data_IF_365900430080
#
_entry.id   IF_365900430080
#
_cell.length_a   1.000
_cell.length_b   1.000
_cell.length_c   1.000
_cell.angle_alpha   90.00
_cell.angle_beta   90.00
_cell.angle_gamma   90.00
#
_symmetry.space_group_name_H-M   'P 1'
#
loop_
_entity.id
_entity.type
_entity.pdbx_description
1 polymer ?
#
# COMPACT_ATOMS: atom_id res chain seq x y z
N UNK A 1 -60.45 24.86 17.65
CA UNK A 1 -61.56 23.90 17.04
C UNK A 1 -61.02 23.37 15.84
N UNK A 2 -60.64 22.37 15.79
CA UNK A 2 -60.84 21.19 14.57
C UNK A 2 -59.94 19.96 14.87
N UNK A 3 -60.59 18.86 15.24
CA UNK A 3 -59.51 17.69 15.57
C UNK A 3 -59.61 16.81 14.65
N UNK A 4 -59.36 16.32 14.05
CA UNK A 4 -58.94 15.15 12.83
C UNK A 4 -57.64 14.61 12.68
N UNK A 5 -57.78 12.75 13.30
CA UNK A 5 -58.01 11.56 13.14
C UNK A 5 -57.34 10.71 12.70
N UNK A 6 -57.13 9.84 13.92
CA UNK A 6 -56.02 8.53 14.20
C UNK A 6 -56.48 7.38 13.15
N UNK A 7 -55.85 7.15 12.12
CA UNK A 7 -56.50 5.91 11.23
C UNK A 7 -54.85 4.76 11.56
N UNK A 8 -55.62 3.62 12.04
CA UNK A 8 -54.68 2.63 12.78
C UNK A 8 -55.06 1.81 11.51
N UNK A 9 -54.35 0.96 10.67
CA UNK A 9 -54.06 0.17 10.03
C UNK A 9 -53.56 -0.86 10.57
N UNK A 10 -54.37 -2.33 10.82
CA UNK A 10 -53.66 -3.13 11.54
C UNK A 10 -53.02 -4.34 9.94
N UNK A 11 -51.93 -4.74 9.79
CA UNK A 11 -51.64 -5.97 9.20
C UNK A 11 -51.77 -7.31 9.62
N UNK A 12 -52.27 -7.96 9.39
CA UNK A 12 -52.43 -9.75 9.71
C UNK A 12 -50.84 -10.25 9.25
N UNK A 13 -50.53 -11.00 10.20
CA UNK A 13 -49.22 -11.69 8.90
C UNK A 13 -49.95 -13.17 9.40
N UNK A 14 -50.28 -14.00 8.09
CA UNK A 14 -50.08 -15.06 7.84
C UNK A 14 -48.87 -15.59 7.87
N UNK A 15 -49.16 -16.76 9.26
CA UNK A 15 -47.90 -17.58 8.97
C UNK A 15 -48.43 -19.13 8.15
N UNK A 16 -47.75 -19.22 7.32
CA UNK A 16 -47.37 -20.55 6.22
C UNK A 16 -46.61 -21.38 6.71
N UNK A 17 -47.08 -22.27 7.65
CA UNK A 17 -46.37 -23.36 8.10
C UNK A 17 -45.80 -24.89 6.66
N UNK A 18 -44.70 -24.88 6.02
CA UNK A 18 -45.02 -26.28 5.48
C UNK A 18 -44.15 -27.43 6.10
N UNK A 19 -44.68 -28.21 6.34
CA UNK A 19 -44.75 -29.52 7.00
C UNK A 19 -44.02 -30.15 5.90
N UNK A 20 -42.50 -30.60 5.91
CA UNK A 20 -42.07 -31.71 4.67
C UNK A 20 -42.06 -32.96 5.64
N UNK A 21 -42.76 -34.47 5.39
CA UNK A 21 -42.95 -35.43 5.65
C UNK A 21 -41.39 -36.06 5.03
N UNK A 22 -40.89 -36.85 5.89
CA UNK A 22 -39.66 -37.48 4.94
C UNK A 22 -40.30 -38.74 5.52
N UNK A 23 -39.98 -39.58 4.13
CA UNK A 23 -40.01 -41.33 4.08
C UNK A 23 -39.43 -41.87 4.01
N UNK A 24 -38.84 -43.06 4.55
CA UNK A 24 -37.87 -44.05 5.05
C UNK A 24 -37.68 -44.71 3.37
N UNK A 25 -36.26 -44.79 3.07
CA UNK A 25 -35.83 -45.25 2.18
C UNK A 25 -35.50 -46.93 2.22
N UNK A 26 -36.03 -47.79 2.19
CA UNK A 26 -35.46 -49.23 2.82
C UNK A 26 -33.55 -49.97 2.06
N UNK A 27 -33.23 -50.32 3.02
CA UNK A 27 -31.94 -50.58 2.24
C UNK A 27 -32.76 -52.12 1.44
N UNK A 28 -31.71 -52.02 0.34
CA UNK A 28 -31.54 -53.26 -0.38
C UNK A 28 -30.15 -53.78 -0.11
N UNK A 29 -29.77 -55.02 0.39
CA UNK A 29 -28.91 -55.92 0.70
C UNK A 29 -28.35 -56.61 -1.06
N UNK A 30 -26.37 -56.50 -0.84
CA UNK A 30 -25.70 -56.72 -1.75
C UNK A 30 -25.91 -57.89 -1.38
N UNK A 31 -25.50 -59.50 -2.46
CA UNK A 31 -25.46 -60.79 -2.17
C UNK A 31 -23.75 -61.03 -1.93
N UNK A 32 -23.45 -61.29 -0.93
CA UNK A 32 -22.24 -62.24 -0.66
C UNK A 32 -21.66 -62.80 -1.64
N UNK A 33 -20.47 -62.84 -2.15
CA UNK A 33 -19.60 -63.38 -2.88
C UNK A 33 -18.85 -64.18 -2.17
N UNK A 34 -18.01 -65.12 -1.72
CA UNK A 34 -17.16 -66.01 -1.33
C UNK A 34 -15.93 -65.89 -2.24
N UNK A 35 -14.83 -65.40 -2.69
CA UNK A 35 -13.95 -65.39 -3.04
C UNK A 35 -12.34 -65.81 -2.73
N UNK A 36 -11.86 -66.37 -2.09
CA UNK A 36 -9.96 -67.18 -1.96
C UNK A 36 -9.47 -65.74 -2.23
N UNK A 37 -9.09 -65.74 -0.49
CA UNK A 37 -7.51 -64.72 -0.32
C UNK A 37 -6.28 -65.36 -1.06
N UNK A 38 -5.73 -64.17 -1.99
CA UNK A 38 -4.28 -64.30 -2.57
C UNK A 38 -3.18 -63.67 -1.43
N UNK A 39 -2.41 -64.41 -1.43
CA UNK A 39 -0.88 -63.90 -0.34
C UNK A 39 -0.31 -62.93 -0.37
N UNK A 40 -0.33 -62.16 0.55
CA UNK A 40 0.28 -61.14 0.40
C UNK A 40 1.60 -60.58 -0.02
N UNK A 41 2.30 -60.67 -1.32
CA UNK A 41 3.72 -60.29 -1.45
C UNK A 41 3.85 -58.86 -0.78
N UNK A 42 4.50 -58.56 0.41
CA UNK A 42 4.77 -57.03 0.76
C UNK A 42 6.04 -56.29 -0.20
N UNK A 43 5.38 -55.40 -0.98
CA UNK A 43 6.30 -54.42 -1.51
C UNK A 43 6.69 -53.78 -0.50
N UNK A 44 7.61 -53.36 -0.31
CA UNK A 44 8.29 -52.24 0.70
C UNK A 44 8.24 -51.00 -0.43
N UNK A 45 7.18 -50.10 -0.13
CA UNK A 45 6.81 -49.20 -0.74
C UNK A 45 7.81 -48.06 0.20
N UNK A 46 8.92 -48.18 -0.48
CA UNK A 46 9.63 -46.66 -0.21
C UNK A 46 9.03 -45.15 -0.34
N UNK A 47 8.79 -44.98 1.01
CA UNK A 47 8.40 -43.67 1.37
C UNK A 47 8.90 -42.27 0.38
N UNK A 48 8.67 -41.51 -0.35
CA UNK A 48 9.44 -40.77 -0.95
C UNK A 48 9.73 -39.46 0.57
N UNK A 49 11.09 -39.38 0.61
CA UNK A 49 11.25 -38.57 1.23
C UNK A 49 10.91 -37.29 0.88
N UNK A 50 9.87 -36.69 1.84
CA UNK A 50 9.81 -35.00 1.42
C UNK A 50 10.81 -34.49 2.18
N UNK A 51 11.92 -33.81 0.97
CA UNK A 51 12.74 -32.95 1.14
C UNK A 51 12.10 -31.56 1.76
N UNK A 52 11.42 -31.27 2.86
CA UNK A 52 11.16 -30.18 3.52
C UNK A 52 12.38 -29.06 2.60
N UNK A 53 11.68 -28.21 1.37
CA UNK A 53 12.32 -27.15 1.11
C UNK A 53 12.05 -26.15 2.17
N UNK A 54 12.53 -26.15 3.25
CA UNK A 54 12.83 -24.54 4.43
C UNK A 54 13.43 -23.26 3.09
N UNK A 55 11.59 -22.83 2.52
CA UNK A 55 11.78 -21.39 2.00
C UNK A 55 12.28 -20.57 3.11
N UNK A 56 13.19 -20.36 2.30
CA UNK A 56 14.01 -19.41 3.13
C UNK A 56 13.42 -18.00 2.64
N UNK A 57 12.81 -17.47 3.86
CA UNK A 57 12.03 -16.37 3.89
C UNK A 57 12.83 -15.20 3.09
N UNK A 58 11.94 -14.35 1.67
CA UNK A 58 13.04 -13.59 0.40
C UNK A 58 12.10 -12.35 1.31
N UNK A 59 13.50 -10.89 1.68
CA UNK A 59 12.94 -9.67 1.88
C UNK A 59 13.06 -8.69 0.24
N UNK A 60 12.00 -8.47 -0.25
CA UNK A 60 11.87 -7.78 -1.42
C UNK A 60 11.91 -6.68 -1.06
N UNK A 61 12.81 -5.66 -2.03
CA UNK A 61 13.13 -4.16 -1.76
C UNK A 61 12.90 -3.46 -2.74
N UNK A 62 11.99 -2.60 -2.55
CA UNK A 62 11.97 -1.46 -4.34
C UNK A 62 12.54 -0.51 -4.06
N UNK A 63 12.96 -0.46 -5.42
CA UNK A 63 14.26 0.76 -5.18
C UNK A 63 14.15 1.96 -6.73
N UNK A 64 13.68 2.89 -6.29
CA UNK A 64 13.65 3.61 -7.49
C UNK A 64 14.86 4.73 -7.59
N UNK A 65 15.49 4.70 -8.45
CA UNK A 65 16.40 5.84 -8.95
C UNK A 65 16.09 6.79 -9.95
N UNK A 66 16.63 7.83 -9.57
CA UNK A 66 16.05 8.78 -10.29
C UNK A 66 17.03 10.04 -10.92
N UNK A 67 17.47 11.10 -11.33
CA UNK A 67 18.35 11.86 -11.23
C UNK A 67 17.88 13.49 -10.95
N UNK A 68 18.76 14.33 -10.00
CA UNK A 68 17.93 15.45 -9.28
C UNK A 68 17.16 16.12 -9.91
N UNK A 69 16.35 16.18 -11.24
CA UNK A 69 15.20 16.78 -11.42
C UNK A 69 13.65 15.55 -11.63
N UNK A 70 14.05 14.24 -11.08
CA UNK A 70 13.39 13.04 -10.86
C UNK A 70 12.93 12.39 -11.77
N UNK A 71 13.53 12.96 -13.01
CA UNK A 71 13.58 11.54 -14.46
C UNK A 71 13.93 10.40 -13.68
N UNK A 72 13.55 9.15 -13.89
CA UNK A 72 13.81 7.96 -13.39
C UNK A 72 14.90 7.48 -14.75
N UNK A 73 15.76 6.54 -13.74
CA UNK A 73 17.01 5.60 -14.60
C UNK A 73 16.69 4.65 -14.85
N UNK A 74 16.33 4.58 -16.24
CA UNK A 74 15.87 3.03 -16.46
C UNK A 74 17.19 2.13 -17.00
N UNK A 75 17.72 0.88 -17.31
CA UNK A 75 18.20 -0.13 -17.71
C UNK A 75 19.69 -0.57 -16.64
N UNK A 76 19.54 0.01 -15.56
CA UNK A 76 20.37 -0.31 -14.15
C UNK A 76 20.24 -2.07 -14.34
N UNK A 77 21.63 -2.67 -14.09
CA UNK A 77 21.52 -3.99 -13.89
C UNK A 77 21.72 -4.64 -12.42
N UNK A 78 21.46 -5.18 -12.19
CA UNK A 78 21.57 -6.51 -10.80
C UNK A 78 23.17 -5.75 -9.91
N UNK A 79 24.35 -6.16 -11.39
CA UNK A 79 25.63 -5.61 -10.24
C UNK A 79 25.18 -4.27 -9.87
N UNK A 80 24.54 -3.05 -10.53
CA UNK A 80 24.79 -1.69 -10.07
C UNK A 80 24.34 -1.20 -8.88
N UNK A 81 23.62 -2.52 -7.93
CA UNK A 81 22.84 -2.31 -6.56
C UNK A 81 23.78 -3.06 -5.28
N UNK A 82 23.56 -2.62 -4.37
CA UNK A 82 24.32 -3.35 -3.54
C UNK A 82 23.28 -2.94 -2.50
N UNK A 83 22.86 -4.25 -1.66
CA UNK A 83 22.16 -4.11 -0.52
C UNK A 83 22.83 -3.90 0.84
N UNK A 84 22.58 -3.41 2.04
CA UNK A 84 23.15 -3.61 3.29
C UNK A 84 22.06 -4.25 4.36
N UNK A 85 22.09 -5.14 5.21
CA UNK A 85 21.44 -5.20 6.26
C UNK A 85 22.08 -5.11 7.50
N UNK A 86 21.69 -3.89 8.50
CA UNK A 86 22.27 -3.37 9.26
C UNK A 86 23.70 -3.20 9.40
N UNK A 87 24.61 -2.80 7.81
CA UNK A 87 25.54 -2.43 7.48
C UNK A 87 26.46 -3.77 7.21
N UNK A 88 25.77 -4.61 6.80
CA UNK A 88 26.32 -6.13 6.60
C UNK A 88 26.05 -6.05 4.75
N UNK A 89 26.55 -6.43 3.89
CA UNK A 89 26.05 -6.65 2.38
C UNK A 89 25.65 -7.61 2.30
N UNK A 90 24.58 -7.91 1.58
CA UNK A 90 23.68 -9.26 1.14
C UNK A 90 24.13 -9.36 -0.15
N UNK A 91 23.50 -10.59 -0.72
CA UNK A 91 24.09 -11.00 -1.63
C UNK A 91 22.61 -11.10 -2.23
N UNK A 92 22.12 -10.13 -3.42
CA UNK A 92 21.42 -10.04 -4.13
C UNK A 92 20.38 -11.24 -4.94
N UNK A 93 19.62 -11.88 -4.35
CA UNK A 93 19.56 -13.61 -5.26
C UNK A 93 18.52 -13.19 -6.39
N UNK A 94 17.56 -12.52 -6.25
CA UNK A 94 16.77 -12.05 -7.44
C UNK A 94 16.52 -10.63 -7.94
N UNK A 95 16.53 -10.27 -9.13
CA UNK A 95 16.51 -8.55 -9.30
C UNK A 95 14.92 -9.01 -10.84
N UNK A 96 14.56 -8.10 -10.56
CA UNK A 96 13.84 -7.50 -11.52
C UNK A 96 13.52 -6.26 -11.93
N UNK A 97 13.33 -5.49 -13.21
CA UNK A 97 12.48 -4.45 -13.41
C UNK A 97 11.07 -4.33 -13.05
N UNK A 98 10.28 -3.69 -12.67
CA UNK A 98 8.85 -3.68 -12.14
C UNK A 98 7.87 -3.61 -13.22
N UNK A 99 7.48 -4.67 -13.78
CA UNK A 99 6.27 -4.90 -14.61
C UNK A 99 5.15 -5.49 -14.06
N UNK A 100 5.33 -5.62 -12.81
CA UNK A 100 4.14 -6.79 -12.15
C UNK A 100 2.97 -5.48 -11.50
N UNK A 101 1.71 -6.14 -11.99
CA UNK A 101 0.47 -4.78 -11.37
C UNK A 101 0.91 -4.56 -10.09
N UNK A 102 0.30 -3.13 -9.92
CA UNK A 102 0.20 -2.55 -8.38
C UNK A 102 -1.23 -2.95 -8.05
N UNK A 103 -1.01 -2.65 -6.70
CA UNK A 103 -2.37 -2.23 -6.12
C UNK A 103 -2.06 -0.89 -5.17
N UNK A 104 -2.73 0.04 -5.57
CA UNK A 104 -2.68 1.19 -4.78
C UNK A 104 -4.12 2.14 -4.25
N UNK A 105 -3.99 2.29 -3.22
CA UNK A 105 -5.13 2.64 -2.75
C UNK A 105 -4.95 4.55 -2.45
N UNK A 106 -6.01 5.26 -2.98
CA UNK A 106 -6.03 6.73 -2.96
C UNK A 106 -6.22 6.95 -1.79
N UNK A 107 -5.76 7.42 -0.92
CA UNK A 107 -6.01 7.99 0.32
C UNK A 107 -6.11 9.45 0.46
N UNK A 108 -7.38 9.99 0.38
CA UNK A 108 -7.65 11.83 -0.02
C UNK A 108 -8.10 11.91 1.54
N UNK A 109 -8.02 13.23 2.04
CA UNK A 109 -8.40 13.76 3.18
C UNK A 109 -9.81 14.26 2.36
N UNK A 110 -10.87 14.26 2.97
CA UNK A 110 -11.99 15.03 2.69
C UNK A 110 -12.61 15.49 4.25
N UNK A 111 -11.75 16.52 4.78
CA UNK A 111 -12.13 17.20 5.63
C UNK A 111 -12.60 18.69 5.36
N UNK A 112 -13.10 19.15 6.26
CA UNK A 112 -13.49 20.58 5.78
C UNK A 112 -12.39 21.73 6.19
N UNK A 113 -11.11 20.96 6.40
CA UNK A 113 -9.86 22.03 6.79
C UNK A 113 -9.14 22.04 5.17
N UNK A 114 -9.50 20.69 4.10
CA UNK A 114 -8.98 20.50 2.97
C UNK A 114 -10.44 21.03 1.93
N UNK A 115 -11.38 21.17 2.26
CA UNK A 115 -12.94 21.39 1.44
C UNK A 115 -12.06 22.56 0.37
N UNK A 116 -12.11 23.73 0.26
CA UNK A 116 -12.35 24.61 -0.74
C UNK A 116 -10.68 23.64 -1.42
N UNK A 117 -9.50 23.28 -0.99
CA UNK A 117 -8.71 22.90 -1.89
C UNK A 117 -9.23 21.95 -2.97
N UNK A 118 -9.90 20.92 -2.52
CA UNK A 118 -10.31 20.08 -2.90
C UNK A 118 -11.71 19.72 -3.95
N UNK A 119 -12.41 20.57 -3.29
CA UNK A 119 -14.20 20.44 -3.69
C UNK A 119 -14.35 20.62 -5.36
N UNK A 120 -13.43 21.46 -6.00
CA UNK A 120 -13.19 21.18 -8.09
C UNK A 120 -12.83 21.17 -8.69
N UNK A 121 -11.37 20.28 -7.73
CA UNK A 121 -10.37 20.01 -8.81
C UNK A 121 -9.64 18.41 -8.08
N UNK A 122 -10.09 17.55 -7.39
CA UNK A 122 -10.14 16.05 -6.87
C UNK A 122 -10.35 15.61 -8.06
N UNK A 123 -11.49 15.69 -9.11
CA UNK A 123 -11.80 15.10 -10.09
C UNK A 123 -10.72 15.08 -11.12
N UNK A 124 -10.38 16.00 -11.54
CA UNK A 124 -9.59 16.52 -12.37
C UNK A 124 -8.11 15.44 -12.57
N UNK A 125 -7.55 15.98 -10.87
CA UNK A 125 -6.16 15.11 -10.74
C UNK A 125 -6.52 14.01 -10.66
N UNK A 126 -7.39 13.31 -9.61
CA UNK A 126 -7.82 12.00 -9.77
C UNK A 126 -7.92 11.51 -11.40
N UNK A 127 -8.55 12.17 -12.53
CA UNK A 127 -8.53 11.39 -13.72
C UNK A 127 -6.84 11.86 -14.67
N UNK A 128 -6.20 12.86 -13.94
CA UNK A 128 -4.41 12.55 -14.44
C UNK A 128 -3.30 11.52 -13.89
N UNK A 129 -3.91 11.31 -12.69
CA UNK A 129 -3.10 10.18 -11.92
C UNK A 129 -3.70 8.53 -12.54
N UNK A 130 -5.05 8.59 -13.04
CA UNK A 130 -5.72 7.11 -13.34
C UNK A 130 -4.76 7.17 -14.65
N UNK A 131 -5.08 7.92 -15.75
CA UNK A 131 -4.97 7.85 -17.16
C UNK A 131 -3.22 7.35 -16.91
N UNK A 132 -2.26 7.65 -16.06
CA UNK A 132 -0.80 7.19 -15.99
C UNK A 132 -0.60 6.14 -15.60
N UNK A 133 -1.61 5.48 -15.13
CA UNK A 133 -1.65 3.82 -14.24
C UNK A 133 -2.10 2.85 -15.16
N UNK A 134 -1.75 1.85 -15.32
CA UNK A 134 -1.32 0.52 -16.10
C UNK A 134 -3.22 -0.16 -16.21
N UNK A 135 -3.69 -0.88 -17.16
CA UNK A 135 -5.08 -1.32 -17.50
C UNK A 135 -4.90 -1.99 -16.32
N UNK A 136 -3.63 -2.76 -15.81
CA UNK A 136 -3.59 -4.19 -14.75
C UNK A 136 -3.66 -4.13 -13.52
N UNK A 137 -3.52 -2.41 -13.14
CA UNK A 137 -3.37 -1.76 -11.64
C UNK A 137 -4.55 -1.83 -10.78
N UNK A 138 -4.92 -2.28 -9.81
CA UNK A 138 -5.75 -2.16 -9.06
C UNK A 138 -5.82 -0.89 -8.11
N UNK A 139 -6.59 -0.26 -8.12
CA UNK A 139 -6.94 1.01 -7.34
C UNK A 139 -8.28 0.88 -6.41
N UNK A 140 -8.24 1.39 -5.23
CA UNK A 140 -8.96 1.56 -4.55
C UNK A 140 -8.93 3.11 -4.19
N UNK A 141 -10.37 3.88 -3.72
CA UNK A 141 -10.45 5.17 -3.36
C UNK A 141 -10.81 5.04 -1.81
N UNK A 142 -9.89 5.85 -1.15
CA UNK A 142 -10.67 5.26 0.63
C UNK A 142 -10.34 7.27 1.10
N UNK A 143 -11.23 8.03 1.59
CA UNK A 143 -11.69 9.38 1.67
C UNK A 143 -11.74 9.16 3.25
N UNK A 144 -10.81 10.26 4.08
CA UNK A 144 -11.09 10.41 5.27
C UNK A 144 -11.36 11.70 5.85
N UNK A 145 -12.27 11.50 6.84
CA UNK A 145 -12.47 13.08 7.72
C UNK A 145 -11.62 12.77 9.59
N UNK A 146 -13.01 12.73 10.05
CA UNK A 146 -12.58 11.91 11.29
C UNK A 146 -12.94 10.33 11.61
N UNK A 147 -13.31 9.62 10.09
CA UNK A 147 -13.16 8.35 9.81
C UNK A 147 -12.71 8.22 8.13
N UNK A 148 -11.92 6.82 8.14
CA UNK A 148 -11.96 6.16 6.70
C UNK A 148 -13.29 6.12 6.59
N UNK A 149 -13.53 6.42 4.97
CA UNK A 149 -14.76 6.23 4.34
C UNK A 149 -13.94 5.41 2.83
N UNK A 150 -14.41 4.00 2.60
CA UNK A 150 -14.49 3.43 1.29
C UNK A 150 -14.78 3.91 0.38
N UNK A 151 -14.91 4.58 -0.64
CA UNK A 151 -15.52 5.67 -1.84
C UNK A 151 -15.58 3.82 -2.73
N UNK A 152 -14.61 3.86 -3.18
CA UNK A 152 -14.47 2.63 -4.07
C UNK A 152 -13.53 1.31 -3.69
N UNK A 153 -14.25 0.16 -3.46
CA UNK A 153 -12.83 -0.88 -3.22
C UNK A 153 -12.24 -1.04 -4.44
N UNK A 154 -10.80 -1.98 -3.98
CA UNK A 154 -9.78 -2.46 -4.95
C UNK A 154 -10.65 -2.92 -6.34
N UNK A 155 -10.19 -2.32 -7.37
CA UNK A 155 -11.28 -2.46 -8.43
C UNK A 155 -10.07 -2.18 -10.13
N UNK A 156 -9.97 -2.27 -11.30
CA UNK A 156 -9.04 -2.36 -12.00
C UNK A 156 -10.40 -0.91 -13.35
N UNK A 157 -11.31 -0.63 -13.01
CA UNK A 157 -12.11 0.36 -13.16
C UNK A 157 -11.58 1.68 -13.48
N UNK A 158 -10.98 1.95 -13.67
CA UNK A 158 -10.77 3.45 -13.78
C UNK A 158 -11.46 4.54 -13.54
N UNK A 159 -12.75 4.01 -15.10
CA UNK A 159 -13.60 5.50 -14.54
C UNK A 159 -14.52 5.08 -13.28
N UNK A 160 -14.66 4.15 -12.68
CA UNK A 160 -15.26 3.94 -11.34
C UNK A 160 -15.45 4.49 -10.23
N UNK A 161 -13.70 4.64 -9.98
CA UNK A 161 -12.79 5.53 -9.28
C UNK A 161 -12.91 7.33 -9.18
N UNK A 162 -12.80 7.26 -10.65
CA UNK A 162 -12.66 8.69 -11.33
C UNK A 162 -14.39 9.40 -11.20
N UNK A 163 -15.62 8.78 -11.01
CA UNK A 163 -17.05 8.68 -10.72
C UNK A 163 -17.39 8.97 -8.95
N UNK A 164 -16.67 8.34 -8.81
CA UNK A 164 -16.63 8.46 -7.07
C UNK A 164 -16.26 9.60 -6.85
N UNK A 165 -14.72 9.91 -7.44
CA UNK A 165 -14.20 11.84 -6.93
C UNK A 165 -15.43 12.75 -7.58
N UNK A 166 -15.53 12.59 -8.60
CA UNK A 166 -16.73 13.53 -9.21
C UNK A 166 -18.42 13.64 -8.61
N UNK A 167 -18.35 12.74 -8.15
CA UNK A 167 -19.61 12.29 -7.37
C UNK A 167 -19.22 13.17 -5.70
N UNK A 168 -18.14 13.19 -4.75
CA UNK A 168 -18.08 14.19 -3.82
C UNK A 168 -18.22 15.35 -3.98
N UNK A 169 -18.87 15.71 -2.45
CA UNK A 169 -19.63 17.09 -2.09
C UNK A 169 -19.52 17.61 -0.75
N UNK A 170 -19.95 18.10 -0.30
CA UNK A 170 -19.22 19.19 1.26
C UNK A 170 -18.91 17.72 2.06
N UNK A 171 -17.83 17.84 2.74
CA UNK A 171 -17.37 16.79 4.04
C UNK A 171 -18.61 17.24 4.93
N UNK A 172 -18.48 16.26 5.57
CA UNK A 172 -19.68 16.34 6.51
C UNK A 172 -19.11 16.74 8.26
N UNK A 173 -17.63 16.72 8.36
CA UNK A 173 -16.59 17.17 9.30
C UNK A 173 -15.63 17.98 8.72
N UNK A 174 -15.03 19.01 9.55
CA UNK A 174 -14.20 19.91 9.43
C UNK A 174 -12.63 18.84 10.08
N UNK A 175 -13.03 18.13 10.99
CA UNK A 175 -11.82 17.62 11.59
C UNK A 175 -11.36 16.35 10.36
N UNK A 176 -9.72 16.29 10.76
CA UNK A 176 -9.23 15.34 9.64
C UNK A 176 -8.32 14.32 10.95
N UNK A 177 -8.53 12.97 10.65
CA UNK A 177 -7.95 11.82 11.90
C UNK A 177 -7.38 10.78 10.36
N UNK A 178 -6.13 11.56 10.48
CA UNK A 178 -5.02 10.79 9.38
C UNK A 178 -4.48 9.72 9.91
N UNK A 179 -4.38 9.78 11.48
CA UNK A 179 -3.69 8.55 11.85
C UNK A 179 -4.33 7.23 11.70
N UNK A 180 -5.43 7.35 12.31
CA UNK A 180 -6.44 6.69 11.90
C UNK A 180 -6.66 5.83 10.47
N UNK A 181 -6.56 6.72 9.34
CA UNK A 181 -6.96 6.63 8.07
C UNK A 181 -5.76 5.73 7.79
N UNK A 182 -4.52 6.14 7.94
CA UNK A 182 -2.98 5.40 7.76
C UNK A 182 -2.87 4.22 8.20
N UNK A 183 -3.55 4.19 9.61
CA UNK A 183 -3.45 2.63 10.08
C UNK A 183 -4.80 1.43 9.50
N UNK A 184 -5.87 1.99 9.06
CA UNK A 184 -6.82 1.15 8.85
C UNK A 184 -6.52 1.01 7.74
N UNK A 185 -5.73 1.82 6.34
CA UNK A 185 -5.77 1.06 4.97
C UNK A 185 -4.56 0.51 5.07
N UNK A 186 -3.76 0.09 6.25
CA UNK A 186 -2.25 -0.48 6.03
C UNK A 186 -3.21 -2.00 6.29
N UNK A 187 -3.79 -1.83 8.07
CA UNK A 187 -4.74 -3.35 8.10
C UNK A 187 -5.60 -3.73 6.82
N UNK A 188 -5.93 -2.90 5.97
CA UNK A 188 -6.70 -3.38 4.40
C UNK A 188 -5.71 -3.99 3.45
N UNK A 189 -4.53 -3.63 3.47
CA UNK A 189 -3.56 -3.97 2.66
C UNK A 189 -2.47 -5.02 3.37
N UNK A 190 -2.66 -5.90 4.41
CA UNK A 190 -1.97 -6.55 4.86
C UNK A 190 -2.41 -7.93 4.17
N UNK A 191 -3.64 -8.14 3.76
CA UNK A 191 -3.85 -9.43 2.77
C UNK A 191 -3.24 -9.52 1.73
N UNK A 192 -3.53 -8.18 0.95
CA UNK A 192 -3.02 -7.39 -0.26
C UNK A 192 -1.88 -7.90 -0.56
N UNK A 193 -1.80 -9.06 -2.08
CA UNK A 193 -0.05 -9.65 -2.11
C UNK A 193 0.31 -9.01 -3.21
N UNK A 194 1.37 -9.18 -3.26
CA UNK A 194 2.34 -7.97 -4.58
C UNK A 194 2.64 -6.32 -4.17
N UNK A 195 3.00 -5.81 -4.80
CA UNK A 195 3.48 -4.94 -4.99
C UNK A 195 2.31 -3.72 -4.10
N UNK A 196 2.02 -3.11 -3.54
CA UNK A 196 1.46 -2.32 -2.82
C UNK A 196 1.76 -1.04 -2.60
N UNK A 197 0.65 0.25 -2.79
CA UNK A 197 1.06 1.72 -2.13
C UNK A 197 0.08 2.39 -1.43
N UNK A 198 0.32 3.24 -1.16
CA UNK A 198 -0.76 4.12 -0.86
C UNK A 198 -0.36 5.81 -1.02
N UNK A 199 -1.00 5.92 -2.43
CA UNK A 199 -0.97 7.60 -2.45
C UNK A 199 -2.33 8.66 -1.37
N UNK A 200 -1.29 9.20 -0.85
CA UNK A 200 -1.65 9.91 0.71
C UNK A 200 -1.87 11.43 0.47
N UNK A 201 -2.97 12.57 0.40
CA UNK A 201 -3.25 13.41 0.07
C UNK A 201 -3.97 14.01 1.05
N UNK A 202 -2.99 15.06 1.46
CA UNK A 202 -3.38 15.34 3.05
C UNK A 202 -3.24 16.77 3.06
N UNK A 203 -3.74 17.69 3.79
CA UNK A 203 -3.15 18.48 4.68
C UNK A 203 -1.65 18.49 5.60
N UNK A 204 -1.55 17.05 6.14
CA UNK A 204 -0.59 16.26 7.10
C UNK A 204 -1.23 16.95 8.50
N UNK A 205 -2.20 17.74 8.56
CA UNK A 205 -3.37 17.89 9.95
C UNK A 205 -3.83 16.39 10.47
N UNK A 206 -3.27 16.26 12.10
CA UNK A 206 -4.03 15.24 12.93
C UNK A 206 -5.09 16.11 13.90
N UNK A 207 -5.95 16.14 13.99
CA UNK A 207 -6.93 16.27 15.30
C UNK A 207 -7.27 15.79 16.05
N UNK A 208 -8.13 14.17 16.26
CA UNK A 208 -8.46 13.55 16.71
C UNK A 208 -8.18 11.91 16.60
N UNK A 209 -7.03 11.18 15.59
CA UNK A 209 -6.86 10.16 15.85
C UNK A 209 -6.99 9.54 17.49
N UNK A 210 -7.10 8.07 17.18
CA UNK A 210 -6.98 7.75 18.54
C UNK A 210 -5.95 6.56 18.29
N UNK A 211 -5.21 6.64 17.08
CA UNK A 211 -3.87 5.81 16.72
C UNK A 211 -3.07 7.14 17.03
N UNK A 212 -1.15 7.05 17.62
CA UNK A 212 -0.76 7.48 17.72
C UNK A 212 0.58 7.76 16.89
N UNK A 213 1.38 8.50 16.60
CA UNK A 213 2.29 8.69 15.50
C UNK A 213 3.29 7.81 15.97
N UNK A 214 3.70 7.58 17.12
CA UNK A 214 4.63 6.35 16.98
C UNK A 214 3.77 4.54 16.70
N UNK A 215 2.61 4.59 16.89
CA UNK A 215 1.39 3.29 16.42
C UNK A 215 2.01 3.50 14.92
N UNK A 216 1.46 4.16 14.27
CA UNK A 216 1.63 4.66 12.87
C UNK A 216 3.27 3.83 12.09
N UNK A 217 4.23 4.99 12.55
CA UNK A 217 5.52 4.43 12.38
C UNK A 217 5.69 2.77 12.52
N UNK A 218 5.36 2.25 13.62
CA UNK A 218 5.21 1.15 13.97
C UNK A 218 4.82 0.24 12.77
N UNK A 219 3.32 -0.04 12.64
CA UNK A 219 2.69 -0.46 11.74
C UNK A 219 3.70 -0.08 10.07
N UNK A 220 4.04 0.98 9.68
CA UNK A 220 4.50 1.33 8.66
C UNK A 220 5.98 0.37 8.60
N UNK A 221 6.56 0.48 9.51
CA UNK A 221 7.84 -0.38 9.99
C UNK A 221 7.68 -2.10 9.41
N UNK A 222 6.14 -2.29 10.18
CA UNK A 222 6.16 -3.93 10.26
C UNK A 222 5.34 -4.36 8.20
N UNK A 223 4.89 -3.57 7.79
CA UNK A 223 4.36 -3.21 6.75
C UNK A 223 5.15 -3.40 5.15
N UNK A 224 4.56 -3.99 4.18
CA UNK A 224 5.77 -3.90 3.05
C UNK A 224 5.07 -2.62 2.21
N UNK A 225 4.05 -1.99 2.60
CA UNK A 225 3.61 -0.75 1.71
C UNK A 225 4.47 0.12 1.58
N UNK A 226 4.65 0.88 0.08
CA UNK A 226 5.19 1.94 0.09
C UNK A 226 4.14 3.48 -0.19
N UNK A 227 4.57 4.58 0.84
CA UNK A 227 3.77 5.47 1.39
C UNK A 227 4.32 6.68 0.35
N UNK A 228 3.88 7.28 -0.74
CA UNK A 228 3.74 8.59 -1.46
C UNK A 228 2.92 9.57 -0.66
N UNK A 229 3.40 10.69 -0.35
CA UNK A 229 2.51 11.52 -0.17
C UNK A 229 2.26 13.19 -0.80
N UNK A 230 1.10 13.51 -0.69
CA UNK A 230 1.20 15.26 -1.41
C UNK A 230 0.29 16.30 -0.15
N UNK A 231 1.25 16.53 -0.08
CA UNK A 231 1.45 17.43 1.22
C UNK A 231 0.31 19.20 0.35
N UNK A 232 -0.55 19.44 0.82
CA UNK A 232 -1.29 20.23 -0.22
C UNK A 232 -1.98 21.84 0.61
N UNK A 233 -0.96 21.47 1.95
CA UNK A 233 -1.21 22.91 2.87
C UNK A 233 -0.40 24.11 2.53
N UNK A 234 0.76 23.80 2.11
CA UNK A 234 2.04 25.18 1.52
C UNK A 234 1.37 25.91 1.34
N UNK A 235 0.66 26.11 0.28
CA UNK A 235 -0.16 27.24 -0.18
C UNK A 235 -0.97 28.44 1.01
N UNK A 236 -1.67 27.68 1.49
CA UNK A 236 -2.28 28.00 2.76
C UNK A 236 -1.33 28.59 4.01
N UNK A 237 -0.27 27.57 4.40
CA UNK A 237 0.51 27.88 5.25
C UNK A 237 1.23 29.39 4.70
N UNK A 238 1.78 29.73 4.27
CA UNK A 238 2.41 30.31 3.05
C UNK A 238 1.49 31.76 3.22
N UNK A 239 0.59 31.78 2.89
CA UNK A 239 -0.57 32.84 3.00
C UNK A 239 -0.95 33.30 4.48
N UNK A 240 -0.54 32.47 5.22
CA UNK A 240 -1.14 32.68 6.30
C UNK A 240 0.01 33.16 7.17
N UNK A 241 1.17 32.80 7.14
CA UNK A 241 2.65 33.00 7.32
C UNK A 241 3.01 34.35 6.67
N UNK A 242 2.65 35.16 5.61
CA UNK A 242 2.06 36.35 4.78
C UNK A 242 1.35 37.66 5.94
N UNK A 243 0.33 37.01 6.77
CA UNK A 243 -0.71 37.47 7.32
C UNK A 243 -0.06 37.84 8.31
N UNK A 244 0.25 36.76 9.38
CA UNK A 244 0.30 36.49 10.84
C UNK A 244 1.38 36.28 11.51
N UNK A 245 2.63 36.20 10.58
CA UNK A 245 4.23 35.85 11.09
C UNK A 245 4.56 34.71 12.07
N UNK A 246 3.36 33.75 12.41
CA UNK A 246 3.35 32.39 13.82
C UNK A 246 3.57 31.18 12.77
N UNK A 247 3.46 30.76 11.94
CA UNK A 247 2.55 29.51 11.21
C UNK A 247 4.05 28.86 10.81
N UNK A 248 5.00 29.23 10.70
CA UNK A 248 6.13 27.91 10.12
C UNK A 248 6.12 26.75 10.78
N UNK A 249 6.10 26.71 12.25
CA UNK A 249 6.75 25.60 12.92
C UNK A 249 5.89 24.39 12.49
N UNK A 250 4.33 24.60 12.62
CA UNK A 250 2.85 23.46 12.46
C UNK A 250 3.49 22.92 11.43
N UNK A 251 3.50 23.93 10.10
CA UNK A 251 3.55 23.37 8.76
C UNK A 251 5.17 22.14 8.71
N UNK A 252 6.03 23.05 9.20
CA UNK A 252 7.47 22.92 9.34
C UNK A 252 7.33 21.05 9.67
N UNK A 253 6.75 20.66 10.94
CA UNK A 253 6.41 19.63 11.57
C UNK A 253 5.73 18.95 10.93
N UNK A 254 4.31 19.06 10.16
CA UNK A 254 3.56 18.30 9.77
C UNK A 254 4.73 17.84 8.31
N UNK A 255 5.50 18.81 7.52
CA UNK A 255 6.06 18.48 6.13
C UNK A 255 7.17 17.48 6.54
N UNK A 256 7.88 17.38 7.90
CA UNK A 256 8.96 16.57 7.95
C UNK A 256 8.32 15.18 8.72
N UNK A 257 6.64 15.07 9.14
CA UNK A 257 5.66 14.40 9.65
C UNK A 257 5.60 12.90 8.07
N UNK A 258 5.28 14.01 7.07
CA UNK A 258 4.87 13.22 5.47
C UNK A 258 5.94 13.01 4.81
N UNK A 259 7.10 13.97 4.96
CA UNK A 259 8.33 13.25 4.45
C UNK A 259 9.30 11.84 5.51
N UNK A 260 8.34 11.85 6.32
CA UNK A 260 9.30 10.56 7.10
C UNK A 260 8.52 9.07 6.94
N UNK A 261 7.31 9.73 7.04
CA UNK A 261 6.57 8.13 6.67
C UNK A 261 6.78 7.99 4.68
N UNK A 262 7.21 8.56 4.09
CA UNK A 262 7.68 8.44 2.24
C UNK A 262 9.32 8.02 2.82
N UNK A 263 10.04 8.51 3.35
CA UNK A 263 11.15 8.21 3.68
C UNK A 263 11.63 6.66 4.15
N UNK A 264 11.15 6.28 5.08
CA UNK A 264 10.69 4.94 5.72
C UNK A 264 10.16 3.96 5.04
N UNK A 265 9.27 4.43 4.01
CA UNK A 265 8.97 2.85 3.60
C UNK A 265 9.25 3.02 1.90
N UNK A 266 10.04 4.30 1.42
CA UNK A 266 11.09 3.80 0.19
C UNK A 266 9.84 4.65 -1.04
N UNK A 267 8.98 5.68 -0.34
CA UNK A 267 8.32 6.53 -1.16
C UNK A 267 9.26 7.95 -0.85
N UNK A 268 8.37 9.21 -1.39
CA UNK A 268 8.64 10.40 -1.48
C UNK A 268 7.32 11.15 -1.21
N UNK A 269 7.73 12.65 -0.84
CA UNK A 269 6.56 13.77 -0.49
C UNK A 269 6.89 14.74 -1.09
N UNK A 270 6.00 14.92 -2.02
CA UNK A 270 5.81 16.71 -2.38
C UNK A 270 4.61 17.72 -1.79
N UNK A 271 5.27 18.72 -1.96
CA UNK A 271 4.52 20.07 -1.60
C UNK A 271 4.76 20.93 -2.35
N UNK A 272 3.76 21.07 -3.08
CA UNK A 272 3.50 21.97 -4.42
C UNK A 272 2.80 23.20 -3.60
N UNK A 273 3.67 24.18 -4.34
CA UNK A 273 3.21 25.79 -3.33
C UNK A 273 2.42 26.76 -4.25
N UNK A 274 1.90 25.60 -5.83
CA UNK A 274 0.75 26.18 -6.33
C UNK A 274 0.29 25.04 -6.66
N UNK A 275 -1.52 24.91 -7.48
CA UNK A 275 -1.87 24.37 -7.69
C UNK A 275 -1.26 23.60 -9.37
N UNK A 276 -1.06 24.41 -10.26
CA UNK A 276 0.04 24.56 -11.55
C UNK A 276 0.95 22.67 -11.65
N UNK A 277 1.15 22.61 -10.25
CA UNK A 277 2.37 21.45 -9.98
C UNK A 277 1.88 20.58 -9.88
N UNK A 278 0.46 20.14 -9.78
CA UNK A 278 0.05 18.74 -9.44
C UNK A 278 0.36 17.45 -10.71
N UNK A 279 -0.11 17.97 -11.67
CA UNK A 279 -0.41 17.05 -12.72
C UNK A 279 1.24 16.67 -13.40
N UNK A 280 1.79 17.19 -12.82
CA UNK A 280 3.47 16.67 -12.63
C UNK A 280 4.05 15.89 -12.01
N UNK A 281 3.28 15.90 -10.40
CA UNK A 281 3.39 15.18 -9.86
C UNK A 281 2.72 13.99 -9.39
N UNK A 282 1.53 14.03 -10.26
CA UNK A 282 0.88 12.88 -10.44
C UNK A 282 1.31 11.82 -11.54
N UNK A 283 1.92 12.39 -12.14
CA UNK A 283 2.61 11.98 -13.52
C UNK A 283 3.87 11.12 -12.46
N UNK A 284 4.28 11.71 -11.88
CA UNK A 284 5.89 11.69 -11.30
C UNK A 284 5.09 10.42 -10.38
N UNK A 285 4.11 10.15 -9.39
CA UNK A 285 4.08 9.22 -8.73
C UNK A 285 3.49 8.22 -9.67
N UNK A 286 2.86 8.46 -10.27
CA UNK A 286 2.29 7.13 -11.54
C UNK A 286 3.93 6.57 -12.49
N UNK A 287 4.78 7.63 -12.38
CA UNK A 287 6.12 6.97 -13.67
C UNK A 287 7.05 6.03 -12.34
N UNK A 288 7.16 6.51 -10.99
CA UNK A 288 7.87 5.40 -10.18
C UNK A 288 7.24 4.58 -9.98
N UNK A 289 5.37 4.69 -9.86
CA UNK A 289 5.08 3.25 -9.83
C UNK A 289 5.44 2.34 -10.69
N UNK A 290 5.51 2.75 -11.66
CA UNK A 290 6.56 1.64 -13.15
C UNK A 290 7.14 1.44 -13.33
N UNK A 291 8.26 2.11 -12.66
CA UNK A 291 9.58 1.89 -12.85
C UNK A 291 11.01 1.81 -11.77
N UNK A 292 10.27 0.87 -10.61
CA UNK A 292 10.99 0.75 -9.62
C UNK A 292 12.12 -0.92 -9.91
N UNK A 293 13.11 -0.95 -9.24
CA UNK A 293 13.67 -1.88 -9.33
C UNK A 293 13.40 -3.28 -8.16
N UNK A 294 13.14 -4.11 -8.01
CA UNK A 294 13.06 -5.28 -7.14
C UNK A 294 13.69 -6.16 -7.27
N UNK A 295 14.68 -6.01 -5.65
CA UNK A 295 16.04 -6.14 -5.11
C UNK A 295 15.37 -7.61 -4.10
N UNK A 296 15.84 -8.40 -4.22
CA UNK A 296 15.29 -9.90 -3.43
C UNK A 296 16.59 -10.43 -3.14
N UNK A 297 16.25 -10.50 -1.51
CA UNK A 297 17.82 -11.37 -0.94
C UNK A 297 16.92 -11.88 0.62
N UNK A 298 18.00 -13.57 0.49
CA UNK A 298 17.04 -13.79 1.56
C UNK A 298 18.34 -13.65 3.25
N UNK A 299 17.98 -12.77 4.05
CA UNK A 299 18.07 -12.61 5.09
C UNK A 299 18.47 -13.78 5.85
N UNK A 300 20.35 -13.87 6.73
CA UNK A 300 20.74 -14.69 7.41
C UNK A 300 20.07 -15.22 8.26
N UNK A 301 20.30 -16.35 8.86
CA UNK A 301 19.26 -17.09 10.01
C UNK A 301 19.79 -16.57 10.91
N UNK A 302 20.74 -15.09 11.30
CA UNK A 302 20.57 -14.57 12.73
C UNK A 302 19.89 -13.53 12.67
N UNK A 303 19.70 -13.12 11.76
CA UNK A 303 18.39 -11.85 11.16
C UNK A 303 17.13 -12.22 10.83
N UNK A 304 16.90 -13.56 11.39
CA UNK A 304 15.37 -13.59 11.35
C UNK A 304 14.95 -14.11 12.66
N UNK A 305 15.20 -12.89 13.71
CA UNK A 305 14.42 -12.31 15.24
C UNK A 305 13.35 -11.57 15.43
N UNK A 306 12.72 -11.55 14.26
CA UNK A 306 11.52 -11.01 15.15
C UNK A 306 11.86 -8.99 14.91
N UNK A 307 13.11 -8.71 14.61
CA UNK A 307 12.82 -7.68 15.30
C UNK A 307 13.47 -6.36 13.59
N UNK A 308 12.89 -4.88 13.62
CA UNK A 308 13.18 -4.13 12.64
C UNK A 308 14.54 -4.06 12.25
N UNK A 309 15.04 -4.40 11.23
CA UNK A 309 16.60 -3.99 10.40
C UNK A 309 16.72 -3.03 9.60
N UNK A 310 17.65 -2.23 9.34
CA UNK A 310 17.84 -1.36 9.01
C UNK A 310 18.45 -1.79 7.56
N UNK A 311 17.43 -1.16 6.14
CA UNK A 311 18.00 -1.49 5.14
C UNK A 311 18.92 0.08 4.58
N UNK A 312 20.58 -0.21 3.73
CA UNK A 312 20.58 0.65 3.05
C UNK A 312 21.09 -0.03 1.82
N UNK A 313 20.37 1.23 0.48
CA UNK A 313 20.07 0.52 -1.07
C UNK A 313 21.41 1.46 -1.35
N UNK A 314 22.38 1.15 -2.01
CA UNK A 314 23.32 2.05 -2.92
C UNK A 314 23.53 1.37 -4.31
N UNK A 315 23.77 2.20 -5.08
CA UNK A 315 23.94 2.37 -7.09
C UNK A 315 24.83 2.97 -7.27
N UNK A 316 25.88 2.19 -7.65
CA UNK A 316 27.18 2.45 -8.41
C UNK A 316 27.42 1.65 -9.88
N UNK A 317 28.11 2.69 -10.81
CA UNK A 317 28.75 2.19 -12.19
C UNK A 317 29.20 0.91 -11.90
N UNK A 318 29.73 0.50 -13.02
CA UNK A 318 30.50 -0.82 -13.27
C UNK A 318 31.81 -0.80 -12.80
N UNK A 319 32.24 0.29 -12.52
CA UNK A 319 33.63 0.40 -12.05
C UNK A 319 33.34 0.36 -10.04
N UNK A 320 32.33 -0.04 -9.87
CA UNK A 320 31.83 0.37 -8.39
C UNK A 320 32.09 2.06 -7.80
N UNK A 321 32.36 2.99 -8.74
CA UNK A 321 32.54 4.46 -8.52
C UNK A 321 30.97 4.60 -8.23
N UNK A 322 30.91 5.82 -7.76
CA UNK A 322 29.28 6.34 -7.62
C UNK A 322 29.06 6.55 -9.63
N UNK A 323 27.32 6.21 -9.34
CA UNK A 323 27.05 6.45 -10.66
C UNK A 323 26.83 7.77 -11.41
N UNK A 324 27.78 7.70 -12.45
CA UNK A 324 27.60 9.16 -13.03
C UNK A 324 26.52 9.24 -14.60
N UNK A 325 26.18 10.43 -14.64
CA UNK A 325 24.62 10.19 -15.64
C UNK A 325 24.81 11.81 -15.60
N UNK A 326 24.65 11.94 -17.37
CA UNK A 326 24.66 13.23 -17.74
C UNK A 326 23.55 13.35 -18.37
N UNK A 327 22.89 14.42 -18.81
CA UNK A 327 22.33 15.03 -19.37
C UNK A 327 22.45 15.41 -20.91
N UNK A 328 20.98 15.52 -21.94
CA UNK A 328 20.93 15.63 -23.14
C UNK A 328 22.52 16.58 -23.81
N UNK A 329 22.71 17.60 -22.94
CA UNK A 329 23.84 18.66 -23.11
C UNK A 329 25.00 17.93 -22.69
N UNK A 330 25.30 17.02 -21.39
CA UNK A 330 26.51 16.57 -21.25
C UNK A 330 26.79 16.52 -19.61
N UNK A 331 25.53 17.51 -18.98
CA UNK A 331 26.18 18.13 -17.70
C UNK A 331 26.08 17.09 -16.84
N UNK A 332 26.52 16.99 -15.85
CA UNK A 332 27.04 15.85 -14.65
C UNK A 332 25.73 16.13 -14.23
N UNK A 333 24.64 14.43 -13.59
CA UNK A 333 23.45 15.12 -12.92
C UNK A 333 23.45 14.32 -11.17
N UNK A 334 22.63 14.69 -10.66
CA UNK A 334 23.06 13.72 -9.13
C UNK A 334 22.16 12.61 -9.23
N UNK A 335 22.86 11.75 -9.21
CA UNK A 335 21.49 10.32 -8.55
C UNK A 335 21.17 10.55 -7.36
N UNK A 336 19.61 10.20 -7.43
CA UNK A 336 18.82 10.07 -6.14
C UNK A 336 18.36 8.61 -6.15
N UNK A 337 18.75 8.02 -4.81
CA UNK A 337 17.85 6.67 -4.75
C UNK A 337 16.78 6.57 -3.79
N UNK A 338 15.73 6.00 -3.90
CA UNK A 338 14.51 5.83 -2.99
C UNK A 338 14.24 4.35 -2.84
N UNK A 339 14.28 4.25 -1.21
CA UNK A 339 14.15 2.49 -1.10
C UNK A 339 14.00 2.64 0.39
N UNK A 340 13.02 1.55 1.17
CA UNK A 340 12.73 1.65 1.87
C UNK A 340 13.92 1.65 3.26
N UNK A 341 14.34 1.82 4.36
CA UNK A 341 15.31 1.90 5.30
C UNK A 341 15.04 1.24 5.93
N UNK A 342 14.56 -0.01 6.08
CA UNK A 342 14.17 -1.34 6.63
C UNK A 342 13.23 -2.03 6.66
N UNK A 343 13.04 -3.15 6.98
CA UNK A 343 12.14 -4.15 7.36
C UNK A 343 12.01 -4.99 8.96
N UNK A 344 10.99 -5.22 8.78
CA UNK A 344 10.81 -6.00 10.02
C UNK A 344 10.87 -7.70 9.67
N UNK A 345 11.75 -8.28 10.17
CA UNK A 345 12.53 -9.59 10.19
C UNK A 345 11.13 -10.96 10.47
N UNK A 346 11.02 -11.59 9.31
CA UNK A 346 10.36 -13.11 9.97
C UNK A 346 11.21 -13.71 11.26
N UNK A 347 10.05 -14.31 11.90
CA UNK A 347 11.29 -14.77 13.02
C UNK A 347 11.33 -16.34 12.71
N UNK A 348 12.48 -17.18 13.12
CA UNK A 348 12.98 -18.49 12.83
C UNK A 348 11.50 -19.72 13.23
N UNK A 349 11.13 -19.86 12.19
CA UNK A 349 10.48 -21.20 12.66
C UNK A 349 11.09 -21.80 13.73
N UNK A 350 10.80 -22.39 14.51
CA UNK A 350 11.47 -23.50 15.65
C UNK A 350 11.10 -24.72 14.66
N UNK A 351 11.80 -24.59 14.39
CA UNK A 351 12.37 -26.10 14.07
C UNK A 351 12.08 -27.15 15.06
N UNK A 352 10.85 -28.04 15.27
CA UNK A 352 10.44 -28.91 15.90
C UNK A 352 11.71 -29.76 16.04
N UNK A 353 12.23 -29.63 16.98
CA UNK A 353 13.33 -31.14 17.52
C UNK A 353 12.57 -31.92 18.75
N UNK A 354 11.55 -33.01 17.87
CA UNK A 354 11.67 -34.04 18.48
C UNK A 354 12.06 -35.15 17.70
#
# INVERSE_FOLDING_TARGET
MKSIGICTRLFSALVLACSFAAEPVAAQGFPEQDGAAPTSVQAEQKQPEYSTSVESPLVVVDALVTDEDGNVLMGLKKGNFRVLDDGKPQIITDFATTDAPITIVILMEYSGIAYDYFAYKAASWGTEFLDHLEQQDWVALVTYDMKPTVRVDFTRSKPAVEQAMRSLSYPGFHEANMFDAIADTLDRLEQVKGKKSILLITTGVDTFSRTRLDEVFDKLKRSNVTIFCIGIAESEYLMADLRAGTSSIGYLQMKNQLQSFADLTGGFAWFPRFEGELPDMFRSVAGTLSNQYALSFSPTQESRDGKYHKLKVEVSGPDGLPLKVTDKKGKARKVVLYARQGYTAPMASATAND
#
